data_IF_317387212184
#
_entry.id   IF_317387212184
#
_cell.length_a   1.000
_cell.length_b   1.000
_cell.length_c   1.000
_cell.angle_alpha   90.00
_cell.angle_beta   90.00
_cell.angle_gamma   90.00
#
_symmetry.space_group_name_H-M   'P 1'
#
loop_
_entity.id
_entity.type
_entity.pdbx_description
1 polymer ?
#
# COMPACT_ATOMS: atom_id res chain seq x y z
N UNK A 1 3.19 -20.78 16.26
CA UNK A 1 3.79 -19.84 15.02
C UNK A 1 2.77 -19.83 14.34
N UNK A 2 2.79 -18.07 14.17
CA UNK A 2 1.70 -17.59 12.94
C UNK A 2 1.94 -18.53 11.45
N UNK A 3 0.45 -19.25 11.37
CA UNK A 3 0.63 -19.76 9.87
C UNK A 3 1.24 -19.14 8.94
N UNK A 4 1.97 -19.62 7.79
CA UNK A 4 2.74 -19.33 7.03
C UNK A 4 1.75 -19.32 6.22
N UNK A 5 1.29 -18.07 5.89
CA UNK A 5 -0.01 -17.52 4.49
C UNK A 5 0.23 -17.46 3.36
N UNK A 6 0.31 -17.73 2.27
CA UNK A 6 0.09 -17.99 0.91
C UNK A 6 -0.41 -16.83 -0.09
N UNK A 7 0.26 -15.92 -0.74
CA UNK A 7 0.40 -14.75 -0.87
C UNK A 7 0.21 -15.30 -2.62
N UNK A 8 -0.73 -14.04 -3.16
CA UNK A 8 -0.77 -14.17 -4.77
C UNK A 8 -0.64 -12.31 -4.71
N UNK A 9 0.35 -12.14 -5.95
CA UNK A 9 0.46 -10.49 -6.08
C UNK A 9 -0.68 -10.10 -7.36
N UNK A 10 -1.18 -9.11 -7.19
CA UNK A 10 -1.86 -9.13 -8.34
C UNK A 10 -1.40 -7.32 -8.99
N UNK A 11 -0.55 -7.86 -10.23
CA UNK A 11 0.51 -6.45 -10.61
C UNK A 11 2.00 -7.30 -10.57
N UNK A 12 2.70 -7.13 -11.55
CA UNK A 12 3.92 -7.94 -11.51
C UNK A 12 5.32 -6.98 -12.08
N UNK A 13 4.47 -5.74 -11.90
CA UNK A 13 5.37 -4.51 -12.14
C UNK A 13 6.81 -4.19 -11.19
N UNK A 14 7.18 -3.34 -11.18
CA UNK A 14 8.17 -2.75 -10.04
C UNK A 14 7.62 -2.87 -8.36
N UNK A 15 6.68 -2.55 -8.53
CA UNK A 15 5.72 -2.21 -7.22
C UNK A 15 5.72 -3.67 -6.79
N UNK A 16 5.35 -4.52 -7.57
CA UNK A 16 4.99 -5.71 -7.38
C UNK A 16 6.25 -6.72 -6.50
N UNK A 17 7.43 -6.24 -7.25
CA UNK A 17 8.59 -6.99 -6.77
C UNK A 17 8.79 -6.85 -5.67
N UNK A 18 8.67 -5.57 -5.12
CA UNK A 18 8.79 -4.99 -3.95
C UNK A 18 8.13 -5.36 -2.78
N UNK A 19 6.61 -5.47 -3.15
CA UNK A 19 5.43 -6.83 -2.31
C UNK A 19 6.21 -7.98 -2.31
N UNK A 20 6.60 -8.78 -3.03
CA UNK A 20 7.26 -9.95 -3.04
C UNK A 20 8.56 -10.08 -1.89
N UNK A 21 9.35 -9.37 -1.65
CA UNK A 21 10.44 -9.15 -0.45
C UNK A 21 9.50 -8.27 0.68
N UNK A 22 8.40 -7.99 1.00
CA UNK A 22 7.81 -7.73 1.78
C UNK A 22 7.78 -9.01 2.67
N UNK A 23 6.98 -9.63 1.50
CA UNK A 23 5.97 -11.17 1.90
C UNK A 23 7.39 -12.03 2.50
N UNK A 24 8.24 -12.11 1.71
CA UNK A 24 9.52 -12.89 2.03
C UNK A 24 9.63 -12.62 3.42
N UNK A 25 10.15 -11.16 3.60
CA UNK A 25 10.63 -10.88 5.10
C UNK A 25 10.10 -11.33 6.11
N UNK A 26 8.57 -11.28 5.79
CA UNK A 26 7.73 -11.59 7.13
C UNK A 26 7.43 -12.97 7.34
N UNK A 27 8.31 -13.62 6.12
CA UNK A 27 7.94 -15.12 6.49
C UNK A 27 7.14 -15.69 5.98
N UNK A 28 5.52 -14.94 5.07
CA UNK A 28 5.01 -15.61 4.43
C UNK A 28 5.44 -16.09 3.09
N UNK A 29 4.60 -16.98 2.12
CA UNK A 29 4.76 -17.30 1.18
C UNK A 29 3.78 -16.68 -0.35
N UNK A 30 5.12 -16.22 -1.39
CA UNK A 30 4.80 -15.79 -2.43
C UNK A 30 4.42 -17.14 -3.46
N UNK A 31 3.46 -17.32 -3.77
CA UNK A 31 2.60 -18.17 -4.71
C UNK A 31 3.10 -17.88 -6.17
N UNK A 32 3.32 -16.25 -6.72
CA UNK A 32 3.25 -16.19 -7.77
C UNK A 32 2.57 -14.43 -8.06
N UNK A 33 1.95 -14.12 -9.06
CA UNK A 33 1.74 -12.77 -9.62
C UNK A 33 0.72 -13.03 -10.62
N UNK A 34 -0.43 -12.29 -10.30
CA UNK A 34 -1.47 -12.41 -11.70
C UNK A 34 -1.21 -11.01 -12.10
N UNK A 35 -0.95 -10.83 -13.74
CA UNK A 35 -0.77 -9.42 -14.05
C UNK A 35 -1.95 -9.54 -15.49
N UNK A 36 -2.43 -8.71 -16.05
CA UNK A 36 -3.01 -8.95 -16.96
C UNK A 36 -2.07 -8.35 -18.49
N UNK A 37 -0.61 -7.90 -18.65
CA UNK A 37 0.33 -7.52 -19.68
C UNK A 37 1.30 -8.42 -19.07
N UNK A 38 1.86 -9.46 -18.63
CA UNK A 38 2.70 -10.52 -18.21
C UNK A 38 2.82 -11.70 -18.84
N UNK A 39 3.12 -12.56 -19.98
CA UNK A 39 3.18 -13.99 -20.29
C UNK A 39 2.70 -14.68 -19.08
N UNK A 40 1.64 -15.75 -19.45
CA UNK A 40 1.75 -16.91 -18.25
C UNK A 40 2.95 -17.60 -17.97
N UNK A 41 3.51 -17.88 -17.28
CA UNK A 41 4.33 -18.75 -16.68
C UNK A 41 5.83 -18.17 -16.79
N UNK A 42 5.87 -16.59 -17.16
CA UNK A 42 6.88 -16.29 -17.34
C UNK A 42 7.58 -15.82 -15.95
N UNK A 43 8.65 -15.69 -15.15
CA UNK A 43 9.24 -15.40 -13.92
C UNK A 43 9.26 -13.97 -13.65
N UNK A 44 9.04 -13.80 -12.84
CA UNK A 44 9.41 -12.26 -12.23
C UNK A 44 9.48 -12.34 -10.57
N UNK A 45 10.83 -11.70 -10.46
CA UNK A 45 11.52 -11.78 -9.69
C UNK A 45 12.08 -13.67 -8.88
N UNK A 46 11.26 -14.37 -9.99
CA UNK A 46 11.81 -16.12 -9.52
C UNK A 46 10.84 -16.48 -9.39
N UNK A 47 9.67 -15.62 -9.52
CA UNK A 47 8.05 -16.16 -8.97
C UNK A 47 7.54 -16.02 -10.10
N UNK A 48 6.32 -17.26 -10.88
CA UNK A 48 5.24 -17.41 -11.64
C UNK A 48 4.58 -16.21 -11.88
N UNK A 49 4.01 -15.90 -12.92
CA UNK A 49 3.14 -15.13 -13.68
C UNK A 49 1.94 -16.84 -13.66
N UNK A 50 0.93 -16.94 -13.04
CA UNK A 50 0.13 -17.76 -12.46
C UNK A 50 -0.94 -17.56 -13.70
N UNK A 51 -1.39 -16.43 -13.93
CA UNK A 51 -2.42 -15.67 -14.90
C UNK A 51 -2.93 -14.44 -14.97
N UNK A 52 -3.87 -14.24 -15.60
CA UNK A 52 -4.35 -12.33 -15.56
C UNK A 52 -5.26 -12.51 -13.93
N UNK A 53 -5.33 -10.82 -13.75
CA UNK A 53 -6.32 -10.56 -12.56
C UNK A 53 -7.42 -11.20 -12.55
N UNK A 54 -8.20 -11.76 -13.65
CA UNK A 54 -9.02 -12.79 -13.63
C UNK A 54 -9.21 -14.03 -13.13
N UNK A 55 -8.30 -14.14 -12.87
CA UNK A 55 -7.75 -16.01 -12.83
C UNK A 55 -8.17 -16.06 -11.16
N UNK A 56 -7.86 -15.06 -10.43
CA UNK A 56 -8.34 -14.99 -8.70
C UNK A 56 -8.90 -16.30 -7.93
N UNK A 57 -9.82 -16.49 -8.57
CA UNK A 57 -10.76 -17.79 -8.38
C UNK A 57 -10.32 -19.21 -8.35
N UNK A 58 -8.86 -19.07 -9.18
CA UNK A 58 -8.63 -20.40 -9.65
C UNK A 58 -7.61 -20.84 -7.55
N UNK A 59 -7.59 -19.89 -6.88
CA UNK A 59 -6.59 -19.40 -5.57
C UNK A 59 -7.32 -19.41 -4.63
N UNK A 60 -8.73 -20.40 -3.92
CA UNK A 60 -9.25 -19.85 -3.18
C UNK A 60 -8.60 -20.04 -1.74
N UNK A 61 -7.60 -20.67 -1.75
CA UNK A 61 -6.71 -20.76 -0.16
C UNK A 61 -5.52 -20.06 -0.25
N UNK A 62 -5.58 -18.87 -0.84
CA UNK A 62 -4.43 -18.15 -1.34
C UNK A 62 -5.57 -16.57 -0.69
N UNK A 63 -4.34 -15.63 -0.23
CA UNK A 63 -4.83 -14.06 0.13
C UNK A 63 -4.27 -13.50 -0.75
N UNK A 64 -4.53 -11.98 -1.44
CA UNK A 64 -4.29 -11.41 -1.99
C UNK A 64 -4.08 -10.14 -1.85
N UNK A 65 -2.81 -9.41 -2.60
CA UNK A 65 -2.55 -7.96 -2.60
C UNK A 65 -2.61 -7.40 -3.54
N UNK A 66 -2.70 -5.94 -3.92
CA UNK A 66 -2.78 -5.15 -5.28
C UNK A 66 -1.29 -4.35 -4.93
N UNK A 67 -0.63 -4.59 -6.34
CA UNK A 67 0.59 -4.41 -6.48
C UNK A 67 0.80 -3.05 -7.84
N UNK A 68 -0.60 -2.21 -7.66
CA UNK A 68 -0.63 -1.17 -8.63
C UNK A 68 -1.08 -0.02 -8.22
N UNK A 69 -0.12 0.66 -8.23
CA UNK A 69 0.42 2.31 -7.98
C UNK A 69 -0.58 3.13 -7.96
N UNK A 70 -1.52 3.27 -9.53
CA UNK A 70 -2.54 4.09 -9.74
C UNK A 70 -3.45 4.10 -8.87
N UNK A 71 -4.28 4.60 -7.88
CA UNK A 71 -5.28 4.77 -6.75
C UNK A 71 -6.39 4.17 -7.40
N UNK A 72 -6.79 5.06 -8.41
CA UNK A 72 -8.26 4.86 -9.24
C UNK A 72 -8.32 3.51 -9.68
N UNK A 73 -7.00 2.67 -10.44
CA UNK A 73 -6.80 1.34 -10.22
C UNK A 73 -7.03 0.66 -9.24
N UNK A 74 -6.23 0.33 -8.36
CA UNK A 74 -6.01 -0.12 -7.25
C UNK A 74 -7.89 -0.51 -6.63
N UNK A 75 -8.17 0.78 -6.54
CA UNK A 75 -9.81 0.92 -5.76
C UNK A 75 -10.87 0.20 -7.03
N UNK A 76 -10.49 0.13 -8.41
CA UNK A 76 -11.49 -0.36 -9.00
C UNK A 76 -11.16 -2.19 -8.75
N UNK A 77 -10.21 -2.17 -9.08
CA UNK A 77 -10.25 -4.17 -8.71
C UNK A 77 -9.90 -4.51 -7.47
N UNK A 78 -9.94 -3.81 -6.23
CA UNK A 78 -10.42 -4.14 -4.88
C UNK A 78 -12.02 -4.16 -4.76
N UNK A 79 -13.06 -3.20 -5.38
CA UNK A 79 -14.00 -3.65 -5.54
C UNK A 79 -14.77 -4.50 -6.82
N UNK A 80 -14.17 -4.64 -7.95
CA UNK A 80 -14.35 -5.63 -8.76
C UNK A 80 -14.02 -7.29 -7.71
N UNK A 81 -13.19 -7.37 -7.08
CA UNK A 81 -12.51 -8.43 -6.44
C UNK A 81 -13.35 -8.99 -4.77
N UNK A 82 -14.01 -9.66 -4.82
CA UNK A 82 -14.08 -9.80 -3.04
C UNK A 82 -13.16 -10.83 -2.30
N UNK A 83 -11.92 -10.79 -2.18
CA UNK A 83 -11.18 -11.48 -1.95
C UNK A 83 -10.37 -11.60 -0.34
N UNK A 84 -9.42 -12.61 -0.09
CA UNK A 84 -9.08 -12.28 1.28
C UNK A 84 -7.56 -11.90 0.71
N UNK A 85 -8.14 -10.05 1.56
CA UNK A 85 -6.67 -9.64 1.44
C UNK A 85 -5.61 -9.58 2.21
N UNK A 86 -4.62 -9.44 1.75
CA UNK A 86 -3.31 -9.09 2.51
C UNK A 86 -2.39 -8.16 2.86
N UNK A 87 -2.52 -7.65 3.86
CA UNK A 87 -1.83 -6.46 3.98
C UNK A 87 -0.39 -6.72 4.46
N UNK A 88 0.28 -6.20 3.73
CA UNK A 88 1.73 -6.03 3.37
C UNK A 88 2.20 -4.98 4.43
N UNK A 89 3.15 -5.69 5.69
CA UNK A 89 3.87 -4.90 6.33
C UNK A 89 5.44 -5.30 6.48
N UNK A 90 6.38 -4.08 6.01
CA UNK A 90 7.89 -4.81 5.86
C UNK A 90 8.30 -4.66 7.77
N UNK A 91 8.61 -6.26 8.19
CA UNK A 91 9.27 -6.22 9.38
C UNK A 91 10.52 -4.80 9.85
N UNK A 92 11.11 -4.54 9.15
CA UNK A 92 11.59 -2.96 9.62
C UNK A 92 10.54 -1.83 9.68
N UNK A 93 9.72 -1.55 9.38
CA UNK A 93 8.23 -0.57 9.53
C UNK A 93 7.89 -0.27 11.00
N UNK A 94 8.10 0.67 11.53
CA UNK A 94 7.98 0.94 12.77
C UNK A 94 6.49 1.50 12.92
N UNK A 95 5.54 1.09 14.04
CA UNK A 95 4.08 1.02 14.14
C UNK A 95 4.45 1.83 15.88
N UNK A 96 3.56 2.58 16.02
CA UNK A 96 3.48 3.16 17.41
C UNK A 96 2.30 2.45 17.83
N UNK A 97 1.90 2.91 19.03
CA UNK A 97 0.38 2.11 19.67
C UNK A 97 -0.85 2.69 19.17
N UNK A 98 -1.70 1.61 19.42
CA UNK A 98 -3.09 2.12 18.83
C UNK A 98 -3.29 2.26 17.08
N UNK A 99 -2.42 2.46 16.68
CA UNK A 99 -1.92 2.33 15.16
C UNK A 99 -2.85 1.66 14.28
N UNK A 100 -3.78 1.86 13.74
CA UNK A 100 -5.18 0.71 13.15
C UNK A 100 -4.98 1.10 11.47
N UNK A 101 -4.47 -0.19 11.10
CA UNK A 101 -4.11 -0.87 9.37
C UNK A 101 -5.28 -1.22 8.75
N UNK A 102 -6.41 -0.80 7.51
CA UNK A 102 -6.76 -1.20 6.59
C UNK A 102 -6.01 -2.62 6.00
N UNK A 103 -7.17 -3.09 5.77
CA UNK A 103 -6.79 -4.50 4.72
C UNK A 103 -6.42 -4.07 3.35
N UNK A 104 -5.32 -4.85 2.94
CA UNK A 104 -4.82 -4.74 1.53
C UNK A 104 -3.79 -3.64 1.50
N UNK A 105 -3.39 -2.99 3.00
CA UNK A 105 -2.50 -2.09 2.65
C UNK A 105 -1.05 -2.57 2.75
N UNK A 106 -0.16 -1.81 1.99
CA UNK A 106 0.97 -2.21 1.98
C UNK A 106 2.02 -1.06 2.97
N UNK A 107 2.99 -1.51 3.82
CA UNK A 107 3.67 -0.62 4.27
C UNK A 107 5.19 -1.18 4.38
N UNK A 108 5.75 -0.34 3.26
CA UNK A 108 7.22 -0.70 2.88
C UNK A 108 8.21 -0.47 4.07
N UNK A 109 9.24 -1.06 3.58
CA UNK A 109 10.89 -0.60 4.49
C UNK A 109 11.00 0.63 5.40
N UNK A 110 11.56 0.53 6.42
CA UNK A 110 11.47 1.42 7.11
C UNK A 110 10.44 2.81 7.05
N UNK A 111 9.30 2.40 6.72
CA UNK A 111 8.17 3.43 6.94
C UNK A 111 7.67 3.43 8.39
N UNK A 112 7.81 4.83 9.22
CA UNK A 112 7.47 4.90 10.23
C UNK A 112 5.56 5.29 10.63
N UNK A 113 4.83 4.79 11.07
CA UNK A 113 3.88 5.39 11.32
C UNK A 113 3.53 5.15 13.49
N UNK A 114 3.59 6.76 13.74
CA UNK A 114 3.02 7.22 15.05
C UNK A 114 1.93 6.56 15.84
N UNK A 115 1.91 6.72 17.01
CA UNK A 115 0.82 6.56 17.63
C UNK A 115 -0.47 7.42 17.40
N UNK A 116 -1.67 6.30 17.61
CA UNK A 116 -2.59 6.56 16.93
C UNK A 116 -3.27 7.11 15.67
N UNK A 117 -2.46 6.83 14.65
CA UNK A 117 -2.41 6.80 13.05
C UNK A 117 -3.48 6.12 12.89
N UNK A 118 -5.13 6.20 11.75
CA UNK A 118 -5.90 5.41 11.39
C UNK A 118 -5.27 5.05 9.63
N UNK A 119 -4.77 4.22 9.31
CA UNK A 119 -4.73 4.01 7.70
C UNK A 119 -5.78 3.65 7.33
N UNK A 120 -5.78 3.80 5.97
CA UNK A 120 -7.29 3.00 5.31
C UNK A 120 -7.07 1.90 4.73
N UNK A 121 -7.90 1.55 4.11
CA UNK A 121 -7.83 0.30 3.33
C UNK A 121 -7.16 0.15 2.01
N UNK A 122 -6.63 -0.65 1.17
CA UNK A 122 -5.35 -0.57 0.03
C UNK A 122 -4.34 0.80 0.20
N UNK A 123 -3.87 1.22 1.20
CA UNK A 123 -3.56 2.77 0.88
C UNK A 123 -1.80 1.45 0.68
N UNK A 124 -1.24 2.53 0.13
CA UNK A 124 -0.10 2.29 -0.09
C UNK A 124 1.48 3.46 1.12
N UNK A 125 1.89 2.73 1.82
CA UNK A 125 2.88 3.61 2.40
C UNK A 125 3.99 3.23 2.52
N UNK A 126 4.74 4.37 1.29
CA UNK A 126 5.75 3.73 0.54
C UNK A 126 7.38 3.80 1.65
N UNK A 127 8.57 3.04 0.76
CA UNK A 127 9.69 3.39 1.68
C UNK A 127 10.15 4.52 2.13
N UNK A 128 10.43 4.53 3.70
CA UNK A 128 10.96 5.68 4.54
C UNK A 128 9.93 6.76 4.84
N UNK A 129 8.50 6.44 4.65
CA UNK A 129 7.57 7.28 4.47
C UNK A 129 7.32 7.95 6.25
N UNK A 130 6.78 8.76 6.24
CA UNK A 130 6.51 9.40 8.05
C UNK A 130 5.54 9.95 8.18
N UNK A 131 4.60 9.11 9.16
CA UNK A 131 4.27 9.63 9.80
C UNK A 131 3.28 9.48 10.89
N UNK A 132 3.22 11.25 11.20
CA UNK A 132 3.24 11.30 13.34
C UNK A 132 2.01 10.80 13.57
N UNK A 133 1.62 10.99 14.82
CA UNK A 133 0.63 10.52 15.56
C UNK A 133 -0.39 11.47 15.23
N UNK A 134 -1.53 10.72 15.60
CA UNK A 134 -3.26 11.41 15.47
C UNK A 134 -3.72 11.54 13.97
N UNK A 135 -2.45 10.96 12.64
CA UNK A 135 -2.91 11.07 11.19
C UNK A 135 -4.23 10.55 10.85
N UNK A 136 -5.47 10.80 10.20
CA UNK A 136 -6.22 9.81 9.43
C UNK A 136 -5.77 9.97 8.07
N UNK A 137 -5.70 8.48 7.32
CA UNK A 137 -5.01 8.27 5.91
C UNK A 137 -6.10 7.37 5.34
N UNK A 138 -6.63 8.02 4.37
CA UNK A 138 -8.42 7.51 4.19
C UNK A 138 -8.16 6.20 3.18
N UNK A 139 -8.76 5.88 2.48
CA UNK A 139 -8.64 4.21 1.44
C UNK A 139 -8.34 4.82 0.40
N UNK A 140 -7.19 3.72 -0.30
CA UNK A 140 -6.34 3.69 -1.15
C UNK A 140 -5.95 5.09 -1.88
N UNK A 141 -5.32 5.69 -0.60
CA UNK A 141 -4.12 7.07 -0.64
C UNK A 141 -2.92 6.41 -0.75
N UNK A 142 -1.68 7.15 -1.80
CA UNK A 142 -0.06 6.89 -1.49
C UNK A 142 0.68 7.80 -1.12
N UNK A 143 1.11 7.78 0.00
CA UNK A 143 2.46 8.14 0.50
C UNK A 143 3.67 7.52 -0.17
N UNK A 144 4.17 8.29 -0.71
CA UNK A 144 4.85 8.36 -1.50
C UNK A 144 6.22 7.96 -0.72
N UNK A 145 7.47 7.34 -1.91
CA UNK A 145 9.15 6.97 -0.75
C UNK A 145 9.19 8.49 0.55
N UNK A 146 9.87 8.17 1.30
CA UNK A 146 10.27 9.64 1.66
C UNK A 146 9.14 10.93 2.75
N UNK A 147 8.02 10.75 1.89
CA UNK A 147 6.97 11.69 2.39
C UNK A 147 6.60 11.89 3.76
N UNK A 148 7.14 12.94 4.44
CA UNK A 148 6.00 13.51 5.94
C UNK A 148 4.91 14.11 5.99
N UNK A 149 4.44 13.36 7.31
CA UNK A 149 3.02 13.95 7.11
C UNK A 149 3.31 14.22 8.41
N UNK A 150 2.87 15.78 8.89
CA UNK A 150 3.53 16.02 10.69
C UNK A 150 2.03 15.62 11.56
N UNK A 151 2.17 15.75 12.57
CA UNK A 151 0.43 16.04 13.67
C UNK A 151 -0.72 15.48 13.03
N UNK A 152 -1.19 15.04 13.62
CA UNK A 152 -2.85 15.54 12.88
C UNK A 152 -3.21 15.56 11.43
N UNK A 153 -2.57 15.55 10.78
CA UNK A 153 -2.84 15.97 9.15
C UNK A 153 -3.90 14.71 8.83
N UNK A 154 -4.78 15.05 7.75
CA UNK A 154 -6.16 14.46 7.49
C UNK A 154 -5.83 14.74 5.76
N UNK A 155 -5.36 13.09 5.33
CA UNK A 155 -5.55 12.42 3.90
C UNK A 155 -6.86 12.03 3.25
N UNK A 156 -7.57 12.36 2.31
CA UNK A 156 -8.59 12.36 1.69
C UNK A 156 -8.16 10.79 1.07
N UNK A 157 -9.25 10.44 0.63
CA UNK A 157 -9.62 9.31 -0.29
C UNK A 157 -8.91 9.08 -1.64
N UNK A 158 -8.14 8.25 -2.11
CA UNK A 158 -7.16 8.46 -3.40
C UNK A 158 -6.11 9.37 -3.45
N UNK A 159 -6.18 10.11 -2.38
CA UNK A 159 -4.95 11.08 -2.63
C UNK A 159 -3.82 10.86 -2.67
N UNK A 160 -2.68 11.33 -3.94
CA UNK A 160 -1.35 11.05 -3.77
C UNK A 160 -0.40 11.79 -3.28
N UNK A 161 0.36 11.27 -2.33
CA UNK A 161 1.74 12.55 -1.74
C UNK A 161 2.62 12.01 -2.52
N UNK A 162 3.42 12.89 -3.28
CA UNK A 162 4.41 12.33 -4.00
C UNK A 162 6.06 12.77 -3.24
N UNK A 163 6.59 11.95 -3.60
CA UNK A 163 7.84 11.76 -3.15
C UNK A 163 9.24 12.77 -2.20
N UNK A 164 9.08 12.55 -0.79
CA UNK A 164 9.56 13.54 -0.66
C UNK A 164 8.96 14.79 -0.03
N UNK A 165 7.24 14.86 -0.04
CA UNK A 165 6.54 16.12 -0.04
C UNK A 165 6.39 16.13 1.69
N UNK A 166 6.08 17.37 1.98
CA UNK A 166 5.66 17.45 3.56
C UNK A 166 4.97 18.27 3.68
N UNK A 167 3.49 17.45 4.19
CA UNK A 167 2.88 17.89 4.51
C UNK A 167 2.33 18.53 6.86
N UNK A 168 2.22 20.40 6.76
CA UNK A 168 2.21 20.25 7.87
C UNK A 168 1.89 20.37 9.08
N UNK A 169 1.36 20.09 10.33
CA UNK A 169 1.03 19.76 11.26
C UNK A 169 -0.91 20.03 11.19
N UNK A 170 -1.58 19.28 11.34
CA UNK A 170 -2.86 19.91 11.57
C UNK A 170 -3.64 20.75 9.71
N UNK A 171 -3.33 19.98 8.77
CA UNK A 171 -3.53 20.39 7.18
C UNK A 171 -4.40 19.28 6.99
N UNK A 172 -5.43 19.65 6.44
CA UNK A 172 -6.45 18.88 5.48
C UNK A 172 -6.23 18.56 4.62
N UNK A 173 -5.59 17.49 3.41
CA UNK A 173 -5.58 17.23 1.90
C UNK A 173 -6.84 16.57 1.54
N UNK A 174 -7.69 17.03 0.42
CA UNK A 174 -9.04 16.58 -0.28
C UNK A 174 -8.81 15.23 -0.54
N UNK A 175 -9.90 14.75 -0.95
CA UNK A 175 -10.07 13.49 -1.69
C UNK A 175 -9.60 13.65 -3.34
N UNK A 176 -9.02 12.44 -3.64
CA UNK A 176 -8.24 12.37 -5.11
C UNK A 176 -7.08 13.51 -5.41
N UNK A 177 -6.88 14.38 -4.63
CA UNK A 177 -5.47 15.26 -4.60
C UNK A 177 -4.44 14.74 -4.99
N UNK A 178 -3.23 15.45 -5.79
CA UNK A 178 -2.49 15.22 -5.70
C UNK A 178 -1.30 16.13 -5.58
N UNK A 179 -0.08 15.91 -4.37
CA UNK A 179 1.23 16.90 -4.20
C UNK A 179 2.50 16.26 -5.10
N UNK A 180 2.72 17.45 -5.63
CA UNK A 180 3.90 17.02 -6.37
C UNK A 180 5.28 16.45 -5.24
N UNK A 181 6.33 15.76 -5.95
CA UNK A 181 7.34 15.10 -5.18
C UNK A 181 7.91 16.80 -4.92
N UNK A 182 8.33 16.16 -3.23
CA UNK A 182 9.22 17.61 -3.21
C UNK A 182 8.13 18.84 -2.41
N UNK A 183 6.72 18.96 -2.73
CA UNK A 183 6.11 19.68 -2.11
C UNK A 183 5.86 20.05 -1.10
N UNK A 184 5.72 21.35 -0.23
CA UNK A 184 5.20 21.55 0.52
C UNK A 184 3.98 22.03 1.04
N UNK A 185 3.09 21.28 1.80
CA UNK A 185 1.45 21.89 2.21
C UNK A 185 1.99 22.41 3.62
N UNK A 186 1.14 23.82 3.48
CA UNK A 186 1.83 24.66 4.97
C UNK A 186 0.44 25.05 5.85
N UNK A 187 -0.58 24.79 4.73
CA UNK A 187 -2.26 25.13 5.31
C UNK A 187 -3.05 24.22 4.30
N UNK A 188 -4.63 24.57 4.82
CA UNK A 188 -5.63 23.07 4.08
C UNK A 188 -5.60 23.70 2.52
N UNK A 189 -5.30 22.56 1.63
CA UNK A 189 -6.09 22.44 0.11
C UNK A 189 -7.52 22.29 0.26
N UNK A 190 -7.99 23.45 -0.77
CA UNK A 190 -9.37 23.61 -0.51
C UNK A 190 -9.97 22.55 -1.96
N UNK A 191 -11.13 21.96 -2.05
CA UNK A 191 -11.44 21.43 -2.98
C UNK A 191 -11.89 22.25 -4.34
#
# INVERSE_FOLDING_TARGET
MPMNKKVIIIGAGGHGKVIADIIIASYDTVIGFLDDRSEKGSLVSGYPVLGTSSDCALFPDCSFVIAIGVNQIREAMAKRYHLKWYTAIHPSAILGSDVQVGEGTVIMANGVINASAVIGKHCIINTGAVIEHDNVIEDYAHISPHATLCGTVRIGKLTHIGAGAIIKNNCCVPADCTIGAGGVVIKDIQE
#
